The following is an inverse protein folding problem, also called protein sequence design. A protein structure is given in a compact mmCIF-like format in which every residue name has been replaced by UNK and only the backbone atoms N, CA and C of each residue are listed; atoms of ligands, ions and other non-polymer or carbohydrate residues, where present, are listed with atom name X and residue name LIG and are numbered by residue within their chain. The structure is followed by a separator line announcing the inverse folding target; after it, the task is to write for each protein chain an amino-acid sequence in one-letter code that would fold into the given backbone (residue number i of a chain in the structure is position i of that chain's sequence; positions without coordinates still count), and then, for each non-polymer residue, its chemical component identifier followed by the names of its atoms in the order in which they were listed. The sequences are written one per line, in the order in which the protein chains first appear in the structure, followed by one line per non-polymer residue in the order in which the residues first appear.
data_IF_378015413857
#
_entry.id   IF_378015413857
#
_cell.length_a   1.000
_cell.length_b   1.000
_cell.length_c   1.000
_cell.angle_alpha   90.00
_cell.angle_beta   90.00
_cell.angle_gamma   90.00
#
_symmetry.space_group_name_H-M   'P 1'
#
loop_
_entity.id
_entity.type
_entity.pdbx_description
1 polymer ?
#
# COMPACT_ATOMS: atom_id res chain seq x y z
N UNK A 1 -5.76 -36.78 -0.44
CA UNK A 1 -6.15 -37.54 0.80
C UNK A 1 -7.17 -38.31 0.83
N UNK A 2 -8.49 -37.87 0.50
CA UNK A 2 -9.73 -38.60 0.76
C UNK A 2 -9.87 -39.49 -0.49
N UNK A 3 -9.26 -39.28 -1.59
CA UNK A 3 -8.97 -40.75 -2.84
C UNK A 3 -8.50 -41.36 -2.66
N UNK A 4 -7.25 -41.38 -1.46
CA UNK A 4 -6.67 -42.47 -0.84
C UNK A 4 -7.26 -43.41 0.28
N UNK A 5 -7.79 -42.89 1.21
CA UNK A 5 -8.81 -43.25 2.47
C UNK A 5 -10.16 -44.08 1.53
N UNK A 6 -10.59 -43.67 0.74
CA UNK A 6 -11.83 -44.57 -0.52
C UNK A 6 -11.07 -46.10 -0.59
N UNK A 7 -10.11 -45.70 -1.41
CA UNK A 7 -9.04 -46.65 -1.63
C UNK A 7 -8.86 -47.23 -0.72
N UNK A 8 -8.26 -47.24 0.25
CA UNK A 8 -8.23 -48.18 1.51
C UNK A 8 -9.37 -49.16 1.76
N UNK A 9 -10.42 -48.31 1.97
CA UNK A 9 -11.59 -48.94 2.58
C UNK A 9 -12.08 -49.81 2.26
N UNK A 10 -12.04 -49.35 0.45
CA UNK A 10 -12.49 -50.92 -1.04
C UNK A 10 -11.38 -52.00 -0.48
N UNK A 11 -9.83 -51.19 -0.77
CA UNK A 11 -8.86 -52.39 -0.34
C UNK A 11 -9.32 -53.46 0.84
N UNK A 12 -9.39 -52.96 1.24
CA UNK A 12 -9.40 -53.78 3.39
C UNK A 12 -11.00 -54.50 3.27
N UNK A 13 -12.16 -53.84 2.31
CA UNK A 13 -13.60 -54.79 2.31
C UNK A 13 -12.72 -55.79 1.59
N UNK A 14 -12.43 -55.70 0.17
CA UNK A 14 -12.14 -56.79 -0.39
C UNK A 14 -11.11 -57.40 -0.09
N UNK A 15 -10.24 -57.56 1.05
CA UNK A 15 -9.09 -58.57 1.69
C UNK A 15 -10.20 -59.25 2.48
N UNK A 16 -11.19 -58.29 2.87
CA UNK A 16 -11.92 -59.32 4.47
C UNK A 16 -12.78 -60.10 3.78
N UNK A 17 -13.20 -59.63 2.42
CA UNK A 17 -13.96 -61.12 1.94
C UNK A 17 -13.25 -62.13 1.81
N UNK A 18 -12.33 -61.55 0.85
CA UNK A 18 -11.31 -62.95 0.50
C UNK A 18 -10.76 -63.96 1.79
N UNK A 19 -10.30 -62.97 3.03
CA UNK A 19 -9.93 -63.85 4.16
C UNK A 19 -11.42 -64.35 4.93
N UNK A 20 -12.31 -63.80 4.77
CA UNK A 20 -13.50 -64.74 5.03
C UNK A 20 -14.12 -65.90 4.46
N UNK A 21 -13.60 -66.11 3.30
CA UNK A 21 -14.00 -67.32 2.34
C UNK A 21 -12.90 -68.20 2.54
N UNK A 22 -11.85 -67.80 2.82
CA UNK A 22 -10.34 -68.66 3.13
C UNK A 22 -11.13 -69.13 4.73
N UNK A 23 -11.02 -68.44 5.64
CA UNK A 23 -11.57 -68.88 6.96
C UNK A 23 -12.34 -69.77 6.86
N UNK A 24 -13.83 -69.97 6.46
CA UNK A 24 -14.94 -70.15 6.60
C UNK A 24 -14.66 -71.71 6.00
N UNK A 25 -13.69 -71.81 4.76
CA UNK A 25 -13.70 -72.76 4.25
C UNK A 25 -12.58 -74.03 5.21
N UNK A 26 -11.63 -72.83 5.56
CA UNK A 26 -10.46 -73.89 6.46
C UNK A 26 -11.16 -74.34 7.98
N UNK A 27 -12.11 -73.71 8.53
CA UNK A 27 -12.98 -74.14 9.54
C UNK A 27 -13.87 -74.96 9.64
N UNK A 28 -14.30 -75.46 8.52
CA UNK A 28 -15.57 -76.45 8.59
C UNK A 28 -14.51 -77.57 7.93
N UNK A 29 -13.65 -78.07 7.88
CA UNK A 29 -12.61 -79.21 7.67
C UNK A 29 -11.73 -79.69 8.82
N UNK A 30 -11.79 -78.57 9.59
CA UNK A 30 -10.59 -78.85 11.23
C UNK A 30 -11.22 -78.69 12.37
N UNK A 31 -12.20 -78.27 12.28
CA UNK A 31 -12.92 -77.84 14.10
C UNK A 31 -13.82 -78.71 14.27
N UNK A 32 -14.09 -78.85 15.66
CA UNK A 32 -15.22 -79.22 15.96
C UNK A 32 -16.46 -78.23 16.70
N UNK A 33 -17.64 -78.79 16.40
CA UNK A 33 -19.17 -77.49 16.93
C UNK A 33 -19.10 -76.61 17.57
N UNK A 34 -18.38 -77.21 18.96
CA UNK A 34 -17.90 -76.27 20.24
C UNK A 34 -16.58 -75.18 19.33
N UNK A 35 -15.53 -74.92 19.22
CA UNK A 35 -14.56 -74.35 18.43
C UNK A 35 -15.51 -73.01 17.61
N UNK A 36 -15.70 -73.45 16.51
CA UNK A 36 -16.69 -72.48 15.79
C UNK A 36 -18.00 -71.49 16.44
N UNK A 37 -18.16 -71.77 17.48
CA UNK A 37 -19.05 -71.02 18.49
C UNK A 37 -18.50 -69.62 18.73
N UNK A 38 -16.86 -69.64 19.71
CA UNK A 38 -15.96 -68.78 19.94
C UNK A 38 -15.28 -68.04 18.26
N UNK A 39 -15.45 -68.34 18.05
CA UNK A 39 -15.12 -67.64 16.35
C UNK A 39 -16.20 -66.57 15.71
N UNK A 40 -17.49 -67.27 16.16
CA UNK A 40 -18.76 -65.97 15.88
C UNK A 40 -18.71 -65.23 16.43
N UNK A 41 -18.49 -65.26 17.73
CA UNK A 41 -18.18 -63.79 18.47
C UNK A 41 -16.85 -63.06 17.78
N UNK A 42 -16.33 -63.05 17.60
CA UNK A 42 -15.23 -62.72 16.96
C UNK A 42 -15.75 -61.92 15.52
N UNK A 43 -16.24 -62.56 14.90
CA UNK A 43 -17.39 -61.83 13.91
C UNK A 43 -17.90 -60.77 13.89
N UNK A 44 -19.13 -60.94 14.88
CA UNK A 44 -19.81 -60.27 15.68
C UNK A 44 -19.09 -58.52 15.54
N UNK A 45 -17.80 -58.63 16.67
CA UNK A 45 -17.22 -57.48 16.70
C UNK A 45 -16.65 -56.34 15.70
N UNK A 46 -15.99 -58.22 14.94
CA UNK A 46 -15.73 -56.61 13.31
C UNK A 46 -17.13 -56.37 12.53
N UNK A 47 -18.13 -56.99 12.80
CA UNK A 47 -19.44 -56.28 12.28
C UNK A 47 -19.25 -54.97 12.71
N UNK A 48 -19.32 -54.83 13.57
CA UNK A 48 -19.51 -53.34 14.82
C UNK A 48 -18.46 -52.48 14.27
N UNK A 49 -17.42 -52.97 14.17
CA UNK A 49 -16.70 -51.95 13.82
C UNK A 49 -16.75 -51.21 12.77
N UNK A 50 -16.29 -52.42 11.57
CA UNK A 50 -16.83 -51.94 10.01
C UNK A 50 -18.08 -51.16 10.07
N UNK A 51 -19.27 -51.20 11.01
CA UNK A 51 -20.73 -50.54 10.83
C UNK A 51 -20.07 -48.96 11.51
N UNK A 52 -19.16 -48.86 12.88
CA UNK A 52 -19.03 -47.66 13.45
C UNK A 52 -18.02 -47.05 11.91
N UNK A 53 -17.37 -47.54 11.67
CA UNK A 53 -16.18 -46.99 10.26
C UNK A 53 -16.70 -46.49 8.88
N UNK A 54 -17.91 -47.16 8.93
CA UNK A 54 -19.08 -46.50 7.78
C UNK A 54 -19.67 -45.28 8.21
N UNK A 55 -20.23 -45.57 9.40
CA UNK A 55 -21.31 -44.08 9.49
C UNK A 55 -20.40 -43.06 9.81
N UNK A 56 -18.98 -43.04 10.29
CA UNK A 56 -17.85 -42.15 10.53
C UNK A 56 -17.27 -41.71 9.63
N UNK A 57 -17.37 -42.45 8.17
CA UNK A 57 -16.86 -41.86 6.98
C UNK A 57 -17.72 -40.63 6.13
N UNK A 58 -18.77 -40.60 6.09
CA UNK A 58 -19.50 -39.69 5.95
C UNK A 58 -19.33 -38.14 6.50
N UNK A 59 -18.78 -38.11 7.85
CA UNK A 59 -18.40 -37.00 8.59
C UNK A 59 -16.79 -36.59 8.49
N UNK A 60 -16.13 -36.85 8.19
CA UNK A 60 -14.85 -37.33 7.84
C UNK A 60 -14.52 -36.91 6.54
N UNK A 61 -16.05 -36.95 5.34
CA UNK A 61 -15.63 -36.48 4.07
C UNK A 61 -16.26 -34.98 4.05
N UNK A 62 -17.54 -34.44 5.00
CA UNK A 62 -17.83 -33.77 4.95
C UNK A 62 -17.49 -32.13 5.76
N UNK A 63 -16.16 -32.66 6.30
CA UNK A 63 -15.46 -31.61 7.20
C UNK A 63 -13.91 -31.86 6.29
N UNK A 64 -13.53 -32.48 5.47
CA UNK A 64 -12.72 -32.32 4.25
C UNK A 64 -13.09 -31.48 3.42
N UNK A 65 -14.45 -31.47 2.69
CA UNK A 65 -15.04 -30.38 1.69
C UNK A 65 -14.95 -29.06 2.82
N UNK A 66 -15.72 -29.10 3.78
CA UNK A 66 -16.00 -28.05 4.51
C UNK A 66 -14.39 -26.96 4.46
N UNK A 67 -13.75 -27.51 4.62
CA UNK A 67 -12.45 -27.40 4.76
C UNK A 67 -11.40 -26.99 3.58
N UNK A 68 -11.85 -27.79 2.27
CA UNK A 68 -11.60 -26.98 1.21
C UNK A 68 -11.96 -25.68 0.96
N UNK A 69 -13.31 -25.76 0.84
CA UNK A 69 -14.31 -24.52 0.79
C UNK A 69 -13.67 -23.02 1.67
N UNK A 70 -13.54 -23.00 2.88
CA UNK A 70 -12.94 -22.47 3.97
C UNK A 70 -11.36 -21.71 3.02
N UNK A 71 -10.95 -22.58 2.77
CA UNK A 71 -9.34 -22.37 2.11
C UNK A 71 -9.41 -21.83 1.25
N UNK A 72 -10.23 -22.19 0.08
CA UNK A 72 -10.61 -21.30 -1.33
C UNK A 72 -11.12 -20.11 -1.23
N UNK A 73 -11.91 -19.84 -0.36
CA UNK A 73 -12.18 -18.81 0.26
C UNK A 73 -11.65 -17.67 0.57
N UNK A 74 -10.65 -18.27 1.79
CA UNK A 74 -9.42 -17.19 2.34
C UNK A 74 -8.62 -17.02 1.15
N UNK A 75 -8.09 -17.67 -0.08
CA UNK A 75 -7.12 -17.56 -0.87
C UNK A 75 -8.14 -16.59 -1.94
N UNK A 76 -9.13 -16.41 -2.59
CA UNK A 76 -9.97 -15.82 -3.04
C UNK A 76 -9.81 -14.08 -2.39
N UNK A 77 -9.86 -13.94 -0.93
CA UNK A 77 -9.89 -12.77 -0.06
C UNK A 77 -8.39 -12.31 -0.25
N UNK A 78 -7.54 -13.36 -0.22
CA UNK A 78 -6.04 -12.71 -0.15
C UNK A 78 -5.38 -12.69 -1.56
N UNK A 79 -6.44 -13.07 -2.32
CA UNK A 79 -6.00 -12.69 -4.56
C UNK A 79 -6.80 -11.40 -4.70
N UNK A 80 -7.75 -11.12 -3.96
CA UNK A 80 -8.88 -10.33 -4.12
C UNK A 80 -7.74 -8.62 -3.59
N UNK A 81 -7.46 -9.15 -2.06
CA UNK A 81 -6.84 -8.27 -1.35
C UNK A 81 -5.04 -7.45 -2.07
N UNK A 82 -4.71 -8.61 -2.59
CA UNK A 82 -3.31 -8.30 -3.21
C UNK A 82 -3.47 -7.25 -4.77
N UNK A 83 -4.96 -7.94 -5.16
CA UNK A 83 -5.15 -7.20 -6.65
C UNK A 83 -5.68 -5.68 -6.61
N UNK A 84 -6.48 -5.04 -5.31
CA UNK A 84 -6.73 -4.16 -4.61
C UNK A 84 -5.52 -3.22 -3.69
N UNK A 85 -4.57 -4.24 -3.34
CA UNK A 85 -3.04 -3.72 -2.68
C UNK A 85 -1.89 -3.33 -3.68
N UNK A 86 -1.98 -3.97 -4.46
CA UNK A 86 -1.49 -3.48 -6.01
C UNK A 86 -2.07 -2.47 -6.79
N UNK A 87 -3.34 -2.26 -6.80
CA UNK A 87 -3.94 -1.02 -7.31
C UNK A 87 -4.07 0.31 -6.77
N UNK A 88 -3.38 0.24 -5.40
CA UNK A 88 -3.39 1.16 -4.43
C UNK A 88 -1.90 1.73 -4.33
N UNK A 89 -0.94 0.51 -4.66
CA UNK A 89 0.24 0.96 -4.39
C UNK A 89 1.15 1.42 -5.78
N UNK A 90 0.60 0.87 -6.81
CA UNK A 90 0.74 1.25 -8.23
C UNK A 90 0.48 2.45 -8.72
N UNK A 91 -0.82 3.02 -8.09
CA UNK A 91 -1.30 4.11 -8.03
C UNK A 91 -1.10 5.64 -7.20
N UNK A 92 -0.46 6.19 -7.41
CA UNK A 92 0.48 6.78 -6.55
C UNK A 92 -0.61 7.88 -6.01
N UNK A 93 -1.11 8.41 -4.70
CA UNK A 93 -2.19 8.42 -3.96
C UNK A 93 -2.28 9.48 -4.52
N UNK A 94 -3.33 10.12 -5.18
CA UNK A 94 -3.95 11.11 -4.98
C UNK A 94 -4.92 10.72 -4.11
N UNK A 95 -5.48 11.33 -3.31
CA UNK A 95 -6.54 10.96 -2.22
C UNK A 95 -7.04 11.25 -2.99
N UNK A 96 -8.52 10.55 -2.71
CA UNK A 96 -10.04 10.85 -3.44
C UNK A 96 -10.72 11.30 -2.15
N UNK A 97 -10.19 12.91 -2.28
CA UNK A 97 -11.53 12.82 -1.24
C UNK A 97 -12.65 13.09 -2.27
N UNK A 98 -13.88 12.41 -0.94
CA UNK A 98 -14.64 12.22 -1.79
C UNK A 98 -14.88 12.76 -2.79
N UNK A 99 -15.14 12.53 -3.98
CA UNK A 99 -16.08 13.65 -5.20
C UNK A 99 -17.47 13.94 -4.85
N UNK A 100 -17.62 14.09 -4.13
CA UNK A 100 -19.22 15.01 -4.53
C UNK A 100 -18.62 15.76 -6.25
N UNK A 101 -18.98 14.47 -6.96
CA UNK A 101 -19.52 14.86 -8.04
C UNK A 101 -21.28 15.51 -7.96
N UNK A 102 -21.01 16.47 -7.60
CA UNK A 102 -22.33 17.15 -7.93
C UNK A 102 -21.54 18.08 -8.97
N UNK A 103 -22.15 17.82 -9.70
CA UNK A 103 -21.89 18.20 -11.60
C UNK A 103 -21.68 19.93 -11.50
N UNK A 104 -21.01 20.38 -10.85
CA UNK A 104 -20.57 22.17 -11.08
C UNK A 104 -19.79 22.11 -12.65
N UNK A 105 -20.17 22.45 -13.34
CA UNK A 105 -19.70 23.12 -15.11
C UNK A 105 -18.29 23.26 -14.35
N UNK A 106 -16.97 23.22 -15.13
CA UNK A 106 -15.91 24.01 -14.83
C UNK A 106 -16.27 25.25 -15.02
N UNK A 107 -16.85 26.30 -14.49
CA UNK A 107 -16.91 27.56 -15.34
C UNK A 107 -15.58 28.15 -14.82
N UNK A 108 -15.23 28.75 -16.10
CA UNK A 108 -14.06 29.52 -16.20
C UNK A 108 -13.86 30.78 -14.43
N UNK A 109 -12.85 30.41 -14.08
CA UNK A 109 -11.97 31.15 -12.64
C UNK A 109 -12.98 32.39 -13.07
N UNK A 110 -13.43 32.81 -11.77
CA UNK A 110 -14.15 34.03 -11.32
C UNK A 110 -12.80 35.03 -11.70
N UNK A 111 -12.75 36.35 -11.79
CA UNK A 111 -12.03 37.68 -11.76
C UNK A 111 -11.41 37.79 -10.16
N UNK A 112 -12.50 37.09 -8.93
CA UNK A 112 -12.41 37.09 -7.73
C UNK A 112 -11.05 36.29 -7.20
N UNK A 113 -11.24 34.89 -7.94
CA UNK A 113 -10.23 33.79 -7.60
C UNK A 113 -9.00 34.64 -7.94
N UNK A 114 -8.68 34.90 -9.35
CA UNK A 114 -7.34 35.48 -9.36
C UNK A 114 -6.81 36.47 -8.53
N UNK A 115 -7.99 37.70 -8.30
CA UNK A 115 -7.02 38.73 -7.36
C UNK A 115 -7.14 38.25 -5.65
N UNK A 116 -7.97 37.24 -5.61
CA UNK A 116 -7.32 36.45 -4.11
C UNK A 116 -5.97 35.55 -4.26
N UNK A 117 -5.70 35.26 -5.60
CA UNK A 117 -4.47 34.40 -5.96
C UNK A 117 -3.54 35.25 -5.71
N UNK A 118 -3.62 36.74 -6.53
CA UNK A 118 -2.96 37.83 -5.80
C UNK A 118 -2.29 38.04 -5.09
N UNK A 119 -3.16 38.37 -4.35
CA UNK A 119 -2.99 38.85 -2.46
C UNK A 119 -2.22 37.50 -2.15
N UNK A 120 -2.85 36.28 -1.91
CA UNK A 120 -2.26 35.14 -1.76
C UNK A 120 -0.55 35.24 -1.92
N UNK A 121 -0.36 35.55 -2.57
CA UNK A 121 1.29 35.61 -3.11
C UNK A 121 2.20 36.62 -2.41
N UNK A 122 1.66 38.25 -2.40
CA UNK A 122 1.56 39.15 -1.51
C UNK A 122 1.97 38.64 0.00
N UNK A 123 1.00 37.87 0.72
CA UNK A 123 1.60 37.77 2.03
C UNK A 123 2.02 36.72 2.07
N UNK A 124 2.17 35.45 1.14
CA UNK A 124 3.17 35.11 1.29
C UNK A 124 4.92 35.28 1.34
N UNK A 125 5.25 36.67 0.24
CA UNK A 125 6.44 37.18 0.87
C UNK A 125 6.23 38.14 1.33
N UNK A 126 5.49 38.82 2.35
CA UNK A 126 5.46 39.43 3.14
C UNK A 126 5.54 39.24 4.97
N UNK A 127 5.36 38.03 4.60
CA UNK A 127 5.32 37.30 5.71
C UNK A 127 6.38 36.13 5.93
N UNK A 128 6.49 36.09 4.87
CA UNK A 128 7.85 34.93 4.70
C UNK A 128 7.30 33.21 5.07
N UNK A 129 6.02 33.35 5.09
CA UNK A 129 5.38 32.06 5.53
C UNK A 129 6.01 30.64 4.78
N UNK A 130 6.93 30.55 3.88
CA UNK A 130 7.51 29.29 3.41
C UNK A 130 8.46 29.51 4.31
N UNK A 131 9.42 29.85 4.92
CA UNK A 131 10.36 29.76 5.40
C UNK A 131 10.29 28.79 6.82
N UNK A 132 8.87 28.82 7.25
CA UNK A 132 8.41 27.78 8.22
C UNK A 132 8.35 26.40 8.34
N UNK A 133 8.93 25.31 8.36
CA UNK A 133 9.05 23.73 8.32
C UNK A 133 7.69 22.98 8.24
N UNK A 134 7.14 23.71 9.09
CA UNK A 134 5.86 22.94 9.57
C UNK A 134 4.70 23.68 9.03
N UNK A 135 4.90 24.38 7.89
CA UNK A 135 3.69 25.11 7.35
C UNK A 135 3.07 23.61 6.36
N UNK A 136 1.02 24.13 6.64
CA UNK A 136 0.77 23.30 6.67
C UNK A 136 -0.54 24.19 5.87
N UNK A 137 -1.60 23.39 5.21
CA UNK A 137 -2.23 24.40 4.40
C UNK A 137 -3.63 25.37 5.48
N UNK A 138 -3.68 24.00 6.17
CA UNK A 138 -4.59 24.21 7.74
C UNK A 138 -4.00 25.43 8.36
N UNK A 139 -2.30 25.29 9.06
CA UNK A 139 -1.77 26.68 9.59
C UNK A 139 -2.15 27.97 8.87
N UNK A 140 -1.51 27.79 7.42
CA UNK A 140 -1.44 29.27 6.49
C UNK A 140 -3.54 29.68 6.05
N UNK A 141 -4.13 28.75 6.36
CA UNK A 141 -5.80 29.23 6.05
C UNK A 141 -5.89 30.05 7.47
N UNK A 142 -5.49 29.40 8.15
CA UNK A 142 -5.80 29.91 10.28
C UNK A 142 -4.87 31.04 9.89
N UNK A 143 -3.72 31.35 9.35
CA UNK A 143 -2.82 33.02 9.27
C UNK A 143 -3.45 33.84 8.06
N UNK A 144 -4.07 33.20 7.92
CA UNK A 144 -4.73 34.22 6.86
C UNK A 144 -6.01 34.57 6.95
N UNK A 145 -7.02 34.00 7.95
CA UNK A 145 -8.21 34.08 8.36
C UNK A 145 -9.52 33.46 7.19
N UNK A 146 -9.11 32.49 6.77
CA UNK A 146 -9.57 31.44 5.55
C UNK A 146 -10.16 29.78 6.12
N UNK A 147 -10.85 29.49 5.37
CA UNK A 147 -10.86 27.98 5.61
C UNK A 147 -9.91 27.46 4.70
N UNK A 148 -9.56 25.88 5.35
CA UNK A 148 -8.44 25.29 4.36
C UNK A 148 -9.45 25.47 2.93
N UNK A 149 -10.69 24.71 2.44
CA UNK A 149 -10.81 24.42 1.74
C UNK A 149 -11.04 25.87 0.55
N UNK A 150 -11.26 27.12 1.05
CA UNK A 150 -11.52 28.25 0.05
C UNK A 150 -9.41 28.29 -0.22
N UNK A 151 -8.69 28.43 0.46
CA UNK A 151 -7.33 28.67 0.44
C UNK A 151 -7.08 27.39 -0.70
N UNK A 152 -7.46 26.32 -0.45
CA UNK A 152 -7.17 25.15 -1.67
C UNK A 152 -7.67 25.64 -2.92
N UNK A 153 -8.67 26.21 -3.16
CA UNK A 153 -9.38 26.37 -4.19
C UNK A 153 -8.88 27.22 -4.88
N UNK A 154 -8.37 28.80 -4.21
CA UNK A 154 -8.01 29.84 -4.67
C UNK A 154 -6.20 29.36 -5.13
N UNK A 155 -5.84 28.58 -4.54
CA UNK A 155 -4.37 27.64 -4.76
C UNK A 155 -4.73 26.87 -6.09
N UNK A 156 -5.69 25.95 -6.48
CA UNK A 156 -5.71 25.26 -7.17
C UNK A 156 -6.49 25.71 -8.42
N UNK A 157 -7.44 26.93 -8.59
CA UNK A 157 -8.47 27.63 -9.51
C UNK A 157 -7.48 28.94 -9.85
N UNK A 158 -6.56 29.15 -9.21
CA UNK A 158 -6.48 30.85 -9.63
C UNK A 158 -5.04 30.77 -9.82
N UNK A 159 -4.03 29.78 -9.04
CA UNK A 159 -2.64 29.19 -9.39
C UNK A 159 -2.08 28.04 -10.50
N UNK A 160 -3.25 27.00 -10.47
CA UNK A 160 -3.00 26.09 -11.13
C UNK A 160 -2.04 25.10 -10.14
N UNK A 161 -1.70 25.39 -9.12
CA UNK A 161 -0.85 24.13 -7.93
C UNK A 161 -1.32 23.92 -7.26
N UNK A 162 -1.25 22.62 -6.99
CA UNK A 162 -1.17 22.02 -5.39
C UNK A 162 -0.78 22.80 -4.39
N UNK A 163 -1.29 22.73 -2.90
CA UNK A 163 -0.10 23.65 -1.86
C UNK A 163 1.39 23.58 -1.68
N UNK A 164 1.78 21.98 -1.98
CA UNK A 164 2.83 21.84 -1.50
C UNK A 164 3.58 22.55 -2.64
N UNK A 165 3.35 22.30 -3.96
CA UNK A 165 3.91 23.16 -5.02
C UNK A 165 4.29 24.23 -5.02
N UNK A 166 3.16 25.00 -4.67
CA UNK A 166 3.07 26.56 -4.42
C UNK A 166 4.17 26.60 -3.12
N UNK A 167 3.91 26.54 -2.39
CA UNK A 167 5.05 26.71 -0.77
C UNK A 167 6.58 26.33 -1.34
N UNK A 168 6.91 25.50 -1.87
CA UNK A 168 7.92 24.35 -2.24
C UNK A 168 8.74 25.32 -3.15
N UNK A 169 7.64 26.34 -4.06
CA UNK A 169 8.32 26.80 -5.33
C UNK A 169 9.23 28.58 -4.57
N UNK A 170 8.90 29.07 -3.59
CA UNK A 170 9.10 30.07 -2.72
C UNK A 170 10.24 29.62 -1.84
N UNK A 171 10.48 28.27 -1.53
CA UNK A 171 11.21 27.72 -0.76
C UNK A 171 12.42 27.57 -1.41
N UNK A 172 12.85 27.24 -2.58
CA UNK A 172 13.66 27.03 -3.95
C UNK A 172 14.35 28.68 -4.52
N UNK A 173 13.34 29.51 -4.50
CA UNK A 173 13.71 30.59 -4.61
C UNK A 173 14.86 31.44 -3.62
N UNK A 174 13.92 31.21 -2.19
CA UNK A 174 14.81 31.45 -1.07
C UNK A 174 16.27 31.08 -1.31
N UNK A 175 16.18 30.23 -1.50
CA UNK A 175 17.31 28.55 -1.18
C UNK A 175 18.98 29.80 -2.68
N UNK A 176 17.90 29.88 -3.40
CA UNK A 176 19.03 30.53 -4.67
C UNK A 176 19.51 31.29 -4.72
N UNK A 177 18.83 32.76 -3.99
CA UNK A 177 18.92 34.01 -3.40
C UNK A 177 20.47 34.30 -2.21
N UNK A 178 19.72 33.04 -1.03
CA UNK A 178 21.11 32.82 0.02
C UNK A 178 22.14 32.30 -0.62
N UNK A 179 22.08 31.49 -1.92
CA UNK A 179 23.20 31.00 -3.05
C UNK A 179 23.83 32.25 -3.50
N UNK A 180 23.45 33.18 -4.22
CA UNK A 180 24.15 34.07 -4.60
C UNK A 180 24.61 35.27 -3.64
N UNK A 181 24.31 35.40 -2.42
CA UNK A 181 24.74 36.55 -1.56
C UNK A 181 26.08 35.71 -0.71
N UNK A 182 27.31 36.75 -0.67
CA UNK A 182 28.40 36.46 -0.26
C UNK A 182 28.16 36.25 1.30
N UNK A 183 27.38 37.15 1.59
CA UNK A 183 27.08 36.66 3.53
C UNK A 183 26.93 35.38 3.86
N UNK A 184 26.48 34.39 3.19
CA UNK A 184 25.83 33.01 3.40
C UNK A 184 26.84 31.95 2.71
N UNK A 185 27.81 32.11 2.24
CA UNK A 185 29.11 31.65 1.70
C UNK A 185 29.66 30.72 3.00
N UNK A 186 29.59 30.73 4.08
CA UNK A 186 29.99 30.05 5.20
C UNK A 186 28.91 28.96 5.85
N UNK A 187 27.73 28.85 4.95
CA UNK A 187 26.83 28.08 5.31
C UNK A 187 26.60 27.11 4.12
N UNK A 188 26.52 25.55 4.56
CA UNK A 188 26.48 24.65 3.72
C UNK A 188 25.32 24.29 2.89
N UNK A 189 25.05 23.92 1.58
CA UNK A 189 24.17 24.32 0.85
C UNK A 189 22.57 23.18 1.49
N UNK A 190 23.48 22.23 2.50
CA UNK A 190 22.41 21.68 3.02
C UNK A 190 21.43 23.20 4.05
N UNK A 191 22.09 23.08 4.84
CA UNK A 191 21.85 24.27 6.25
C UNK A 191 21.03 25.17 5.18
N UNK A 192 21.33 26.10 3.96
CA UNK A 192 20.85 26.66 3.50
C UNK A 192 18.92 26.17 2.80
N UNK A 193 19.35 25.04 2.94
CA UNK A 193 17.99 24.47 2.62
C UNK A 193 16.68 24.08 3.51
N UNK A 194 17.68 24.43 4.92
CA UNK A 194 16.83 24.07 6.31
C UNK A 194 16.50 25.43 6.83
N UNK A 195 17.28 26.39 6.42
CA UNK A 195 16.77 27.86 6.84
C UNK A 195 15.85 28.58 5.98
N UNK A 196 15.81 27.57 4.68
CA UNK A 196 14.35 27.94 3.99
C UNK A 196 13.15 27.33 3.85
N UNK A 197 13.00 26.54 5.28
CA UNK A 197 12.29 25.57 5.06
C UNK A 197 11.83 24.39 4.61
N UNK A 198 12.84 23.85 4.09
CA UNK A 198 13.01 22.17 4.37
C UNK A 198 12.89 21.75 5.18
N UNK A 199 12.21 20.49 5.41
CA UNK A 199 12.66 19.42 6.81
C UNK A 199 13.64 18.16 6.04
N UNK A 200 13.87 18.17 5.20
CA UNK A 200 14.89 16.97 4.60
C UNK A 200 15.95 17.34 3.01
N UNK A 201 16.79 16.70 3.20
CA UNK A 201 17.63 16.47 1.96
C UNK A 201 17.07 15.95 1.07
N UNK A 202 16.29 15.01 1.03
CA UNK A 202 15.85 13.93 -0.22
C UNK A 202 14.59 14.95 -0.88
N UNK A 203 14.22 15.66 -0.28
CA UNK A 203 12.58 16.41 -0.53
C UNK A 203 13.12 17.66 -1.03
N UNK A 204 14.46 18.85 -0.49
CA UNK A 204 14.76 19.54 -1.05
C UNK A 204 15.44 19.10 -2.40
N UNK A 205 16.47 17.93 -2.74
CA UNK A 205 17.18 17.28 -3.73
C UNK A 205 16.14 17.19 -4.77
N UNK A 206 15.09 16.73 -4.50
CA UNK A 206 13.64 16.33 -5.55
C UNK A 206 13.16 17.38 -6.55
N UNK A 207 12.92 18.63 -4.96
CA UNK A 207 12.06 19.74 -5.81
C UNK A 207 12.41 21.00 -6.53
N UNK A 208 14.14 20.91 -5.69
CA UNK A 208 15.05 21.75 -6.79
C UNK A 208 15.51 21.18 -7.81
N UNK A 209 16.10 19.96 -7.71
CA UNK A 209 16.02 19.33 -9.37
C UNK A 209 14.68 19.84 -10.33
N UNK A 210 13.43 19.41 -9.43
CA UNK A 210 12.19 19.29 -10.68
C UNK A 210 11.74 20.92 -11.22
N UNK A 211 12.06 21.44 -10.42
CA UNK A 211 11.76 23.52 -10.61
C UNK A 211 13.06 23.64 -11.73
N UNK A 212 14.10 23.44 -11.41
CA UNK A 212 15.45 24.20 -11.90
C UNK A 212 15.93 23.21 -13.32
N UNK A 213 15.40 21.63 -13.23
CA UNK A 213 16.33 20.88 -14.48
C UNK A 213 17.61 20.33 -13.74
N UNK A 214 18.42 20.80 -12.95
CA UNK A 214 19.35 20.52 -12.69
C UNK A 214 19.44 20.01 -11.16
N UNK A 215 20.56 19.82 -10.50
CA UNK A 215 20.79 19.21 -9.06
C UNK A 215 21.84 20.97 -8.17
N UNK A 216 20.97 20.66 -7.07
CA UNK A 216 21.26 22.18 -6.50
C UNK A 216 22.80 22.90 -6.37
N UNK A 217 23.91 20.90 -6.34
CA UNK A 217 25.02 21.40 -6.13
C UNK A 217 25.88 22.13 -7.70
N UNK A 218 25.03 21.03 -8.79
CA UNK A 218 25.27 21.61 -10.22
C UNK A 218 25.11 23.59 -10.39
N UNK A 219 23.97 24.04 -9.79
CA UNK A 219 23.13 24.86 -9.81
C UNK A 219 24.02 26.02 -9.03
N UNK A 220 24.22 25.52 -7.83
CA UNK A 220 26.02 26.27 -6.94
C UNK A 220 27.63 26.96 -7.60
N UNK A 221 27.61 25.92 -8.39
CA UNK A 221 28.64 25.70 -9.12
C UNK A 221 28.72 26.53 -10.09
N UNK A 222 27.29 26.56 -10.63
CA UNK A 222 27.46 27.57 -11.90
C UNK A 222 27.08 28.73 -11.71
N UNK A 223 26.38 29.38 -10.19
CA UNK A 223 26.57 30.37 -10.08
C UNK A 223 27.69 31.42 -10.16
N UNK A 224 28.89 30.21 -9.16
CA UNK A 224 29.38 31.04 -8.74
C UNK A 224 31.06 31.17 -10.13
N UNK A 225 31.08 30.54 -11.07
CA UNK A 225 31.85 30.44 -12.00
C UNK A 225 31.33 31.53 -12.73
N UNK A 226 30.04 31.92 -13.09
CA UNK A 226 29.84 33.30 -13.64
C UNK A 226 29.91 34.51 -13.12
N UNK A 227 29.79 34.70 -11.52
CA UNK A 227 30.56 35.72 -10.60
C UNK A 227 31.61 35.78 -10.41
N UNK A 228 32.70 34.87 -10.65
CA UNK A 228 33.95 34.85 -11.18
C UNK A 228 34.29 35.44 -12.65
N UNK A 229 33.68 34.96 -13.50
CA UNK A 229 33.61 35.60 -14.89
C UNK A 229 33.55 37.04 -15.19
N UNK A 230 32.11 37.51 -14.53
CA UNK A 230 31.96 38.92 -14.45
C UNK A 230 32.62 39.49 -13.73
N UNK A 231 33.58 39.21 -12.31
CA UNK A 231 34.61 40.20 -11.52
C UNK A 231 35.57 40.12 -12.41
N UNK A 232 36.18 39.21 -14.00
CA UNK A 232 37.32 39.10 -14.45
C UNK A 232 37.07 40.17 -15.74
N UNK A 233 35.72 40.30 -16.42
CA UNK A 233 35.91 41.40 -17.37
C UNK A 233 35.60 42.64 -17.05
N UNK A 234 35.19 42.74 -15.78
CA UNK A 234 35.39 44.22 -14.81
C UNK A 234 35.94 45.19 -14.54
N UNK A 235 37.45 44.20 -14.42
CA UNK A 235 39.09 44.62 -14.35
C UNK A 235 40.05 44.73 -15.54
N UNK A 236 39.48 44.75 -16.83
CA UNK A 236 39.61 44.65 -17.84
C UNK A 236 39.24 46.05 -18.59
#
# INVERSE_FOLDING_TARGET
MAKKIIFAVVLFSVIYLFTYRIYHSWLNKRFEPKDVYILKWMYKVVIVFAFFSFLWAPYSISSSVVFIFKLSSVASIFFIATRLGAKIFLKPETVPLKNSEDTIKKEKPSEEIYKKASWLKEQMVANQFYLNPDLTLKSLAENLNMTPHILSKVINDGLNKNFSDFVNEYRVEAVIEKMRNEKYNHITLLGLSFECGFNSKTTFNRVFKNIKGVTPLAYKKSIKNTSEQLKMSAIL
#
